data_IF_787523770930
#
_entry.id   IF_787523770930
#
_cell.length_a   1.000
_cell.length_b   1.000
_cell.length_c   1.000
_cell.angle_alpha   90.00
_cell.angle_beta   90.00
_cell.angle_gamma   90.00
#
_symmetry.space_group_name_H-M   'P 1'
#
loop_
_entity.id
_entity.type
_entity.pdbx_description
1 polymer ?
#
# COMPACT_ATOMS: atom_id res chain seq x y z
N UNK A 1 -18.98 -4.02 -7.89
CA UNK A 1 -17.68 -3.31 -7.67
C UNK A 1 -16.93 -3.05 -9.06
N UNK A 2 -16.06 -2.04 -8.96
CA UNK A 2 -15.41 -2.07 -10.25
C UNK A 2 -14.18 -2.98 -9.97
N UNK A 3 -14.30 -3.62 -11.50
CA UNK A 3 -13.15 -4.71 -12.13
C UNK A 3 -12.00 -3.68 -12.07
N UNK A 4 -11.05 -4.11 -10.85
CA UNK A 4 -9.58 -3.76 -10.88
C UNK A 4 -8.76 -4.29 -11.64
N UNK A 5 -8.88 -4.01 -13.00
CA UNK A 5 -8.17 -4.66 -14.22
C UNK A 5 -6.30 -4.29 -14.18
N UNK A 6 -5.92 -5.56 -13.61
CA UNK A 6 -4.46 -5.43 -13.44
C UNK A 6 -3.78 -5.75 -14.56
N UNK A 7 -2.99 -4.71 -15.45
CA UNK A 7 -2.56 -5.52 -17.06
C UNK A 7 -0.87 -5.86 -17.01
N UNK A 8 -0.21 -6.20 -17.95
CA UNK A 8 1.22 -6.25 -18.00
C UNK A 8 2.04 -6.36 -16.98
N UNK A 9 1.87 -7.45 -15.78
CA UNK A 9 2.37 -8.20 -14.95
C UNK A 9 3.42 -9.17 -15.25
N UNK A 10 4.85 -8.79 -15.08
CA UNK A 10 6.01 -9.34 -14.81
C UNK A 10 6.96 -9.14 -13.63
N UNK A 11 7.81 -9.99 -13.29
CA UNK A 11 8.42 -10.11 -12.05
C UNK A 11 9.44 -9.24 -12.60
N UNK A 12 10.15 -8.38 -11.11
CA UNK A 12 10.58 -7.23 -11.25
C UNK A 12 11.91 -7.40 -11.47
N UNK A 13 12.57 -6.73 -12.61
CA UNK A 13 14.14 -6.92 -12.40
C UNK A 13 15.29 -5.74 -11.83
N UNK A 14 16.49 -6.23 -11.55
CA UNK A 14 17.47 -5.63 -10.59
C UNK A 14 16.66 -3.65 -10.51
N UNK A 15 16.88 -3.62 -12.15
CA UNK A 15 16.92 -1.77 -11.79
C UNK A 15 15.13 -1.82 -11.42
N UNK A 16 14.28 -2.32 -11.03
CA UNK A 16 12.99 -2.14 -11.10
C UNK A 16 12.97 -2.10 -9.29
N UNK A 17 13.79 -3.08 -9.23
CA UNK A 17 13.74 -3.66 -7.31
C UNK A 17 14.15 -2.17 -7.05
N UNK A 18 15.33 -2.07 -7.29
CA UNK A 18 16.42 -0.56 -6.36
C UNK A 18 15.51 0.39 -6.61
N UNK A 19 15.00 0.91 -7.89
CA UNK A 19 13.61 2.10 -8.04
C UNK A 19 12.27 1.87 -7.13
N UNK A 20 12.07 0.79 -7.04
CA UNK A 20 10.79 0.18 -6.11
C UNK A 20 11.33 0.55 -4.89
N UNK A 21 12.60 0.07 -4.06
CA UNK A 21 13.00 0.17 -3.16
C UNK A 21 13.16 1.58 -2.73
N UNK A 22 13.81 2.19 -3.59
CA UNK A 22 13.83 3.52 -3.01
C UNK A 22 12.43 4.84 -2.71
N UNK A 23 11.44 4.39 -3.47
CA UNK A 23 10.72 4.96 -4.30
C UNK A 23 9.87 4.97 -2.94
N UNK A 24 9.47 3.42 -2.37
CA UNK A 24 8.77 3.29 -0.95
C UNK A 24 9.57 3.62 0.38
N UNK A 25 10.57 3.35 0.72
CA UNK A 25 11.99 4.04 1.33
C UNK A 25 10.78 5.45 1.72
N UNK A 26 10.86 6.20 0.37
CA UNK A 26 10.91 7.69 0.60
C UNK A 26 9.68 7.94 0.58
N UNK A 27 8.19 7.22 0.52
CA UNK A 27 7.03 7.17 0.60
C UNK A 27 6.59 6.78 1.99
N UNK A 28 7.36 6.37 2.79
CA UNK A 28 6.84 5.19 3.93
C UNK A 28 7.75 5.73 5.36
N UNK A 29 9.00 6.07 4.63
CA UNK A 29 9.84 6.20 6.04
C UNK A 29 10.40 5.00 6.51
N UNK A 30 10.13 3.76 6.11
CA UNK A 30 10.82 2.61 5.74
C UNK A 30 11.96 2.10 5.37
N UNK A 31 12.10 0.60 5.99
CA UNK A 31 13.32 0.15 5.24
C UNK A 31 12.54 -1.13 4.44
N UNK A 32 12.74 -0.97 2.79
CA UNK A 32 12.48 -1.87 2.16
C UNK A 32 14.00 -2.72 1.39
N UNK A 33 13.87 -4.23 0.95
CA UNK A 33 14.27 -4.90 0.27
C UNK A 33 13.81 -5.57 -0.42
N UNK A 34 12.72 -6.01 -1.18
CA UNK A 34 13.00 -6.66 -2.22
C UNK A 34 14.07 -7.23 -3.25
N UNK A 35 13.89 -8.29 -3.87
CA UNK A 35 15.15 -8.85 -4.93
C UNK A 35 14.54 -9.20 -6.14
N UNK A 36 15.48 -9.15 -6.89
CA UNK A 36 14.83 -9.25 -8.51
C UNK A 36 13.93 -10.63 -8.00
N UNK A 37 12.87 -10.69 -8.95
CA UNK A 37 11.97 -11.81 -8.94
C UNK A 37 11.28 -12.21 -7.99
N UNK A 38 11.15 -11.82 -6.85
CA UNK A 38 10.78 -11.79 -5.94
C UNK A 38 9.01 -10.91 -5.19
N UNK A 39 9.16 -10.31 -6.18
CA UNK A 39 7.87 -9.42 -6.37
C UNK A 39 7.72 -8.92 -8.04
N UNK A 40 6.28 -8.75 -8.28
CA UNK A 40 5.76 -8.24 -9.56
C UNK A 40 5.14 -7.34 -9.55
N UNK A 41 5.21 -6.47 -11.16
CA UNK A 41 4.74 -4.86 -11.17
C UNK A 41 3.74 -4.98 -12.18
N UNK A 42 2.30 -4.91 -11.90
CA UNK A 42 1.65 -4.74 -12.74
C UNK A 42 0.90 -3.19 -12.94
N UNK A 43 0.54 -3.17 -14.10
CA UNK A 43 -0.20 -1.80 -14.73
C UNK A 43 -1.68 -1.78 -13.61
N UNK A 44 -2.22 -0.50 -12.96
CA UNK A 44 -3.63 -0.40 -12.62
C UNK A 44 -3.98 0.46 -13.46
N UNK A 45 -5.65 1.13 -13.19
CA UNK A 45 -6.03 2.18 -13.89
C UNK A 45 -5.26 3.61 -13.39
N UNK A 46 -4.95 3.82 -12.15
CA UNK A 46 -4.00 5.04 -11.30
C UNK A 46 -2.67 4.82 -11.41
N UNK A 47 -1.95 3.55 -11.56
CA UNK A 47 -0.68 3.99 -11.43
C UNK A 47 -0.08 2.73 -11.85
N UNK A 48 1.25 1.84 -10.95
CA UNK A 48 1.64 0.98 -10.97
C UNK A 48 1.13 -0.41 -9.92
N UNK A 49 0.79 -1.36 -9.96
CA UNK A 49 0.79 -1.68 -8.31
C UNK A 49 1.53 -3.23 -8.13
N UNK A 50 2.26 -3.33 -6.97
CA UNK A 50 3.10 -3.78 -6.83
C UNK A 50 2.33 -5.43 -6.11
N UNK A 51 2.56 -6.78 -6.24
CA UNK A 51 2.18 -8.10 -5.98
C UNK A 51 3.22 -8.81 -5.49
N UNK A 52 2.92 -9.43 -4.06
CA UNK A 52 4.00 -10.76 -3.86
C UNK A 52 2.72 -11.94 -3.82
N UNK A 53 3.30 -12.79 -4.59
CA UNK A 53 2.62 -14.44 -4.71
C UNK A 53 0.95 -14.13 -5.18
N UNK A 54 1.09 -13.37 -6.25
CA UNK A 54 -0.38 -12.50 -7.20
C UNK A 54 -0.81 -11.78 -6.19
N UNK A 55 -1.32 -11.45 -5.08
CA UNK A 55 -1.61 -10.31 -4.33
C UNK A 55 -0.87 -8.73 -4.27
N UNK A 56 -2.24 -7.80 -4.30
CA UNK A 56 -1.77 -6.59 -3.92
C UNK A 56 -1.30 -5.96 -2.78
N UNK A 57 0.01 -5.64 -2.62
CA UNK A 57 0.94 -5.81 -1.20
C UNK A 57 0.81 -4.02 -1.48
N UNK A 58 1.07 -3.63 -2.68
CA UNK A 58 1.45 -1.99 -2.30
C UNK A 58 0.58 -1.31 -4.03
N UNK A 59 -0.10 -0.15 -4.01
CA UNK A 59 -0.26 0.81 -5.20
C UNK A 59 0.34 1.89 -5.34
N UNK A 60 0.61 2.35 -6.41
CA UNK A 60 0.83 3.58 -6.68
C UNK A 60 -0.39 4.66 -7.08
N UNK A 61 -0.57 5.93 -6.52
CA UNK A 61 -1.67 6.70 -6.98
C UNK A 61 -1.18 8.12 -6.40
N UNK A 62 -1.25 8.98 -7.92
CA UNK A 62 -0.65 10.89 -7.95
C UNK A 62 0.90 10.45 -7.72
N UNK A 63 1.79 9.86 -8.22
CA UNK A 63 2.96 10.23 -7.86
C UNK A 63 3.81 9.26 -6.44
N UNK A 64 2.67 8.79 -5.89
CA UNK A 64 3.36 7.98 -4.55
C UNK A 64 2.92 6.67 -4.38
N UNK A 65 3.85 6.04 -3.52
CA UNK A 65 2.98 4.59 -3.04
C UNK A 65 2.65 4.32 -1.92
N UNK A 66 1.37 3.39 -1.94
CA UNK A 66 0.93 3.37 -0.91
C UNK A 66 0.65 1.91 -0.50
N UNK A 67 1.18 1.71 0.77
CA UNK A 67 0.08 -0.04 1.20
C UNK A 67 -0.69 -0.35 1.00
N UNK A 68 -0.59 -1.47 0.42
CA UNK A 68 -2.15 -2.06 0.76
C UNK A 68 -2.52 -2.36 2.15
N UNK A 69 -3.91 -2.69 2.56
CA UNK A 69 -4.24 -3.25 3.52
C UNK A 69 -3.20 -4.61 4.17
N UNK A 70 -3.07 -5.88 3.34
CA UNK A 70 -2.49 -6.67 2.91
C UNK A 70 -0.81 -6.49 3.19
N UNK A 71 -0.19 -5.52 2.51
CA UNK A 71 0.98 -4.80 2.61
C UNK A 71 1.61 -4.34 4.14
N UNK A 72 0.52 -3.54 4.63
CA UNK A 72 0.94 -3.62 5.96
C UNK A 72 0.91 -4.37 7.27
N UNK A 73 0.12 -5.37 6.71
CA UNK A 73 0.18 -6.61 7.36
C UNK A 73 1.22 -7.72 7.58
N UNK A 74 2.08 -7.46 6.08
CA UNK A 74 3.33 -7.75 5.99
C UNK A 74 4.22 -6.99 6.78
N UNK A 75 4.02 -5.95 6.62
CA UNK A 75 5.06 -4.59 7.20
C UNK A 75 4.09 -4.12 8.03
N UNK A 76 4.61 -3.92 9.16
CA UNK A 76 3.69 -3.26 10.26
C UNK A 76 4.14 -2.02 10.58
N UNK A 77 4.35 -0.87 10.40
CA UNK A 77 4.55 -0.04 10.79
C UNK A 77 4.62 0.39 12.04
N UNK A 78 6.17 1.11 12.60
CA UNK A 78 6.12 1.27 14.19
C UNK A 78 5.48 2.41 14.60
N UNK A 79 4.94 3.12 13.79
CA UNK A 79 3.71 4.10 13.90
C UNK A 79 3.08 4.76 12.85
N UNK A 80 2.64 6.38 13.31
CA UNK A 80 1.78 7.08 12.19
C UNK A 80 0.42 5.84 11.84
N UNK A 81 -0.54 5.32 13.31
CA UNK A 81 -1.33 4.93 13.42
C UNK A 81 -2.41 6.18 13.74
N UNK A 82 -4.11 5.65 13.61
CA UNK A 82 -5.01 6.59 14.27
C UNK A 82 -6.00 5.56 14.52
N UNK A 83 -6.30 5.74 15.85
CA UNK A 83 -7.09 4.64 16.48
C UNK A 83 -8.92 5.29 16.55
N UNK A 84 -9.75 4.45 15.62
CA UNK A 84 -11.19 4.79 15.25
C UNK A 84 -11.83 4.10 16.56
N UNK A 85 -13.07 4.85 17.08
CA UNK A 85 -14.41 4.38 17.89
C UNK A 85 -14.92 2.95 16.85
N UNK A 86 -15.21 2.07 17.27
CA UNK A 86 -15.82 0.85 17.02
C UNK A 86 -17.11 1.41 15.79
N UNK A 87 -17.82 2.27 16.11
CA UNK A 87 -19.00 2.58 15.22
C UNK A 87 -18.82 3.11 13.61
N UNK A 88 -17.56 3.76 13.71
CA UNK A 88 -16.74 3.97 12.46
C UNK A 88 -16.51 3.50 11.56
N UNK A 89 -15.76 2.21 12.28
CA UNK A 89 -15.39 1.34 11.48
C UNK A 89 -16.50 0.61 10.34
N UNK A 90 -17.79 0.15 10.14
CA UNK A 90 -18.74 -0.05 9.19
C UNK A 90 -18.85 1.59 7.93
N UNK A 91 -18.23 2.28 8.51
CA UNK A 91 -18.37 3.27 7.46
C UNK A 91 -17.21 3.45 6.55
N UNK A 92 -16.18 3.73 7.44
CA UNK A 92 -14.58 3.41 6.83
C UNK A 92 -14.45 1.91 6.21
N UNK A 93 -14.72 1.03 6.27
CA UNK A 93 -15.12 -0.32 5.39
C UNK A 93 -15.78 0.05 3.96
N UNK A 94 -16.75 0.88 3.81
CA UNK A 94 -17.42 1.50 2.95
C UNK A 94 -16.85 2.48 2.17
N UNK A 95 -15.79 3.19 2.49
CA UNK A 95 -14.73 3.60 2.15
C UNK A 95 -15.11 5.84 2.21
N UNK A 96 -15.68 5.82 3.59
CA UNK A 96 -16.00 6.94 4.56
C UNK A 96 -14.78 7.56 4.85
N UNK A 97 -14.58 8.48 4.50
CA UNK A 97 -12.97 9.32 5.57
C UNK A 97 -13.62 9.17 7.21
N UNK A 98 -11.94 9.04 7.64
CA UNK A 98 -12.21 9.22 8.85
C UNK A 98 -12.78 10.81 9.30
N UNK A 99 -13.67 10.68 10.58
CA UNK A 99 -13.89 11.79 11.00
C UNK A 99 -13.36 12.53 12.38
N UNK A 100 -12.95 13.57 12.40
CA UNK A 100 -12.10 14.27 13.67
C UNK A 100 -12.93 13.40 14.90
N UNK A 101 -14.37 12.95 15.62
CA UNK A 101 -15.69 13.16 16.07
C UNK A 101 -14.94 11.51 16.71
N UNK A 102 -14.71 10.66 15.45
CA UNK A 102 -14.44 8.91 15.64
C UNK A 102 -13.28 8.68 15.99
N UNK A 103 -12.17 9.77 16.16
CA UNK A 103 -10.37 9.35 16.53
C UNK A 103 -10.58 9.06 18.02
N UNK A 104 -10.05 8.29 18.27
CA UNK A 104 -9.66 7.81 19.82
C UNK A 104 -8.69 8.19 20.42
N UNK A 105 -7.87 7.82 19.66
CA UNK A 105 -6.22 8.48 20.09
C UNK A 105 -4.98 8.27 18.20
N UNK A 106 -4.53 8.61 18.24
CA UNK A 106 -3.19 9.13 17.47
C UNK A 106 -1.89 8.68 18.01
N UNK A 107 -1.07 8.33 17.12
CA UNK A 107 0.62 7.98 17.59
C UNK A 107 1.22 9.19 17.68
N UNK A 108 1.92 9.62 18.45
CA UNK A 108 2.77 10.65 18.91
C UNK A 108 4.20 11.08 17.98
#
# INVERSE_FOLDING_TARGET
MAQYNLRRRHPVNKREARTLNAALAEAHGLEFSYRPGEVELAQSPTGQALLRDGRVIALERGGAWHLAVRGLLELVPPGGWVQVDMGAVPFLCNGANVMAAGINDVDE
#
